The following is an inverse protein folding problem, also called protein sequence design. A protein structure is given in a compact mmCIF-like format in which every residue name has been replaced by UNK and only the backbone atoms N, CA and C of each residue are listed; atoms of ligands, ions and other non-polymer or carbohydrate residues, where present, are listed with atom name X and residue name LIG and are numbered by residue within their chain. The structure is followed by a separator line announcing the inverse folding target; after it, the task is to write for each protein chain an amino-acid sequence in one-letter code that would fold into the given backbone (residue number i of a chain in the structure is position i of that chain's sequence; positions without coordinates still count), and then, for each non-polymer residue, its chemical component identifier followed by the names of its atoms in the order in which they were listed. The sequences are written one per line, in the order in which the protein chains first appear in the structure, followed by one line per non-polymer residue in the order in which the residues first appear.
data_IF_073551844398
#
_entry.id   IF_073551844398
#
_cell.length_a   1.000
_cell.length_b   1.000
_cell.length_c   1.000
_cell.angle_alpha   90.00
_cell.angle_beta   90.00
_cell.angle_gamma   90.00
#
_symmetry.space_group_name_H-M   'P 1'
#
loop_
_entity.id
_entity.type
_entity.pdbx_description
1 polymer ?
#
# COMPACT_ATOMS: atom_id res chain seq x y z
N UNK A 1 -0.27 16.48 -13.96
CA UNK A 1 -1.01 15.01 -14.11
C UNK A 1 -2.11 14.84 -13.83
N UNK A 2 -2.59 13.82 -14.95
CA UNK A 2 -4.16 13.49 -14.69
C UNK A 2 -4.69 12.74 -14.27
N UNK A 3 -5.82 12.90 -13.33
CA UNK A 3 -6.22 11.71 -12.45
C UNK A 3 -7.46 11.09 -13.10
N UNK A 4 -7.72 10.05 -12.88
CA UNK A 4 -8.88 8.79 -13.27
C UNK A 4 -9.70 9.11 -12.23
N UNK A 5 -11.08 9.33 -12.22
CA UNK A 5 -12.34 9.31 -11.38
C UNK A 5 -11.87 7.93 -11.01
N UNK A 6 -12.05 7.83 -9.64
CA UNK A 6 -12.61 6.89 -8.31
C UNK A 6 -13.98 5.84 -8.64
N UNK A 7 -13.79 4.80 -8.56
CA UNK A 7 -15.29 3.69 -8.75
C UNK A 7 -15.89 4.01 -7.45
N UNK A 8 -16.95 4.50 -7.51
CA UNK A 8 -17.22 4.87 -5.85
C UNK A 8 -18.76 3.69 -5.44
N UNK A 9 -18.39 3.69 -4.69
CA UNK A 9 -20.07 2.36 -4.47
C UNK A 9 -20.40 2.64 -2.88
N UNK A 10 -21.80 2.31 -2.79
CA UNK A 10 -22.54 2.21 -1.40
C UNK A 10 -22.28 0.96 -0.68
N UNK A 11 -21.79 0.87 0.50
CA UNK A 11 -21.92 -0.39 1.07
C UNK A 11 -21.93 -0.78 2.55
N UNK A 12 -23.33 -0.82 2.71
CA UNK A 12 -23.68 -0.80 4.21
C UNK A 12 -24.25 0.40 4.91
N UNK A 13 -24.12 1.63 3.71
CA UNK A 13 -24.11 2.92 4.27
C UNK A 13 -23.26 3.73 4.43
N UNK A 14 -22.13 3.07 3.85
CA UNK A 14 -20.96 3.77 4.22
C UNK A 14 -20.45 3.75 2.55
N UNK A 15 -20.02 5.00 1.90
CA UNK A 15 -19.72 5.31 0.46
C UNK A 15 -18.00 4.96 0.68
N UNK A 16 -18.00 3.86 -0.39
CA UNK A 16 -16.63 3.39 -0.49
C UNK A 16 -15.95 3.62 -1.68
N UNK A 17 -14.68 4.07 -1.92
CA UNK A 17 -14.10 5.05 -2.74
C UNK A 17 -12.66 4.01 -3.39
N UNK A 18 -12.77 3.03 -4.43
CA UNK A 18 -11.94 2.50 -5.30
C UNK A 18 -11.16 3.25 -6.50
N UNK A 19 -9.95 2.13 -6.36
CA UNK A 19 -9.23 2.17 -7.85
C UNK A 19 -10.25 2.29 -9.03
N UNK A 20 -9.89 2.36 -9.92
CA UNK A 20 -11.16 2.03 -11.21
C UNK A 20 -10.67 1.68 -12.44
N UNK A 21 -10.36 0.34 -12.06
CA UNK A 21 -9.85 -0.53 -13.25
C UNK A 21 -10.24 -0.28 -14.74
N UNK A 22 -11.36 -0.42 -14.92
CA UNK A 22 -12.30 -0.45 -15.86
C UNK A 22 -11.85 1.47 -16.77
N UNK A 23 -11.70 2.18 -16.07
CA UNK A 23 -11.57 3.24 -16.90
C UNK A 23 -9.74 3.83 -16.64
N UNK A 24 -9.18 3.15 -15.87
CA UNK A 24 -7.51 2.63 -16.50
C UNK A 24 -7.56 1.91 -17.51
N UNK A 25 -8.31 0.93 -17.74
CA UNK A 25 -8.04 0.01 -18.91
C UNK A 25 -8.38 0.81 -20.50
N UNK A 26 -9.83 1.66 -20.23
CA UNK A 26 -9.99 2.60 -20.97
C UNK A 26 -9.51 3.53 -21.46
N UNK A 27 -8.96 4.23 -20.50
CA UNK A 27 -8.30 5.63 -20.86
C UNK A 27 -6.64 5.00 -21.71
N UNK A 28 -5.99 3.89 -21.51
CA UNK A 28 -5.18 3.14 -22.06
C UNK A 28 -3.60 4.16 -21.76
N UNK A 29 -3.30 4.38 -20.38
CA UNK A 29 -2.29 5.13 -20.32
C UNK A 29 -0.62 4.78 -20.85
N UNK A 30 0.58 5.43 -21.00
CA UNK A 30 1.51 4.17 -20.87
C UNK A 30 2.16 4.10 -19.63
N UNK A 31 2.00 5.03 -18.90
CA UNK A 31 2.12 4.87 -17.04
C UNK A 31 1.29 5.35 -16.37
N UNK A 32 0.47 4.40 -15.33
CA UNK A 32 -0.17 4.95 -14.44
C UNK A 32 0.62 4.49 -13.08
N UNK A 33 -0.13 5.35 -12.02
CA UNK A 33 0.60 5.71 -11.00
C UNK A 33 -0.96 4.93 -9.83
N UNK A 34 -0.01 3.47 -9.27
CA UNK A 34 -1.60 2.99 -8.16
C UNK A 34 -0.57 2.83 -7.03
N UNK A 35 -1.90 2.94 -5.99
CA UNK A 35 -1.03 3.45 -4.51
C UNK A 35 -1.64 2.24 -3.91
N UNK A 36 -1.01 1.91 -3.04
CA UNK A 36 -1.16 0.37 -1.94
C UNK A 36 -1.01 -0.66 -2.82
N UNK A 37 -0.30 -1.39 -3.09
CA UNK A 37 -0.31 -3.08 -3.56
C UNK A 37 -1.03 -4.06 -2.73
N UNK A 38 -1.06 -4.01 -2.11
CA UNK A 38 -0.96 -4.93 -1.03
C UNK A 38 -3.23 -4.87 -0.42
N UNK A 39 -3.29 -3.27 -0.87
CA UNK A 39 -5.02 -3.47 -0.53
C UNK A 39 -6.17 -4.21 -0.98
N UNK A 40 -6.71 -4.10 -0.05
CA UNK A 40 -8.07 -5.33 -0.14
C UNK A 40 -9.04 -4.85 -0.88
N UNK A 41 -9.89 -4.66 -2.25
CA UNK A 41 -10.69 -4.13 -2.66
C UNK A 41 -12.06 -4.31 -2.00
N UNK A 42 -13.05 -3.21 -2.11
CA UNK A 42 -14.27 -3.22 -1.65
C UNK A 42 -15.39 -4.81 -2.76
N UNK A 43 -16.04 -5.23 -2.41
CA UNK A 43 -16.48 -6.34 -2.95
C UNK A 43 -17.40 -5.82 -4.16
N UNK A 44 -17.62 -4.44 -4.67
CA UNK A 44 -18.11 -4.13 -5.97
C UNK A 44 -17.02 -4.52 -7.01
N UNK A 45 -15.57 -4.73 -6.40
CA UNK A 45 -13.95 -4.25 -7.62
C UNK A 45 -14.29 -5.84 -7.76
N UNK A 46 -13.95 -5.56 -9.47
CA UNK A 46 -13.88 -7.10 -10.10
C UNK A 46 -12.98 -8.03 -9.35
N UNK A 47 -11.89 -7.60 -8.87
CA UNK A 47 -10.55 -8.55 -8.12
C UNK A 47 -10.94 -8.21 -6.38
N UNK A 48 -10.40 -9.42 -5.90
CA UNK A 48 -10.45 -8.75 -4.46
C UNK A 48 -9.42 -8.04 -4.10
N UNK A 49 -8.05 -8.31 -4.49
CA UNK A 49 -6.74 -7.39 -4.45
C UNK A 49 -6.54 -6.59 -5.56
N UNK A 50 -5.94 -5.23 -5.14
CA UNK A 50 -5.09 -4.28 -5.95
C UNK A 50 -4.06 -4.81 -6.55
N UNK A 51 -3.26 -5.78 -5.98
CA UNK A 51 -2.34 -6.20 -6.98
C UNK A 51 -2.74 -6.94 -8.38
N UNK A 52 -4.42 -7.52 -8.33
CA UNK A 52 -4.84 -7.91 -9.05
C UNK A 52 -4.92 -7.48 -10.67
N UNK A 53 -5.54 -6.35 -9.99
CA UNK A 53 -5.97 -5.12 -11.02
C UNK A 53 -4.60 -4.55 -11.80
N UNK A 54 -3.66 -4.63 -11.06
CA UNK A 54 -1.73 -4.22 -11.24
C UNK A 54 -1.76 -4.91 -12.24
N UNK A 55 -1.87 -6.23 -12.11
CA UNK A 55 -1.39 -7.78 -12.97
C UNK A 55 -2.48 -7.69 -14.39
N UNK A 56 -3.89 -6.75 -14.57
CA UNK A 56 -4.45 -6.56 -15.67
C UNK A 56 -4.21 -5.05 -16.63
N UNK A 57 -3.51 -4.74 -15.63
CA UNK A 57 -2.88 -3.44 -16.34
C UNK A 57 -1.39 -3.72 -16.81
N UNK A 58 -0.68 -4.45 -16.40
CA UNK A 58 0.34 -4.95 -16.82
C UNK A 58 0.38 -5.90 -18.12
N UNK A 59 -0.38 -6.66 -18.02
CA UNK A 59 -0.85 -7.77 -19.30
C UNK A 59 -1.73 -7.02 -20.48
N UNK A 60 -1.82 -5.47 -20.01
CA UNK A 60 -3.04 -4.85 -21.00
C UNK A 60 -1.47 -4.31 -21.98
N UNK A 61 -0.38 -3.74 -21.82
CA UNK A 61 0.89 -3.11 -22.14
C UNK A 61 0.68 -1.71 -21.41
N UNK A 62 0.04 -2.03 -20.16
CA UNK A 62 0.42 -0.27 -19.42
C UNK A 62 1.45 -0.32 -18.08
N UNK A 63 2.32 0.11 -18.17
CA UNK A 63 3.20 0.51 -17.37
C UNK A 63 2.56 1.27 -15.59
N UNK A 64 3.58 0.31 -14.83
CA UNK A 64 2.17 0.15 -13.32
C UNK A 64 3.91 1.24 -12.64
N UNK A 65 3.36 2.49 -11.54
CA UNK A 65 4.30 2.74 -10.67
C UNK A 65 3.29 2.32 -9.50
N UNK A 66 3.69 1.59 -8.29
CA UNK A 66 3.14 1.35 -7.26
C UNK A 66 4.24 1.00 -6.03
N UNK A 67 3.09 1.08 -4.94
CA UNK A 67 3.78 1.34 -3.62
C UNK A 67 3.71 0.09 -2.29
N UNK A 68 4.11 -0.42 -2.36
CA UNK A 68 3.99 -1.34 -1.04
C UNK A 68 5.20 -1.26 0.30
N UNK A 69 4.51 -1.20 1.41
CA UNK A 69 4.78 -1.32 2.79
C UNK A 69 5.41 -2.55 2.93
N UNK A 70 7.03 -2.98 3.61
CA UNK A 70 7.35 -4.19 3.35
C UNK A 70 6.60 -4.73 4.53
N UNK A 71 6.04 -4.57 5.57
CA UNK A 71 5.13 -5.79 6.00
C UNK A 71 3.78 -6.40 5.79
N UNK A 72 3.67 -6.07 4.16
CA UNK A 72 2.79 -6.94 3.79
C UNK A 72 3.50 -7.91 2.57
N UNK A 73 4.65 -7.80 2.33
CA UNK A 73 5.01 -9.09 1.96
C UNK A 73 5.09 -10.26 2.87
N UNK A 74 4.57 -11.80 1.94
CA UNK A 74 4.09 -12.61 2.82
C UNK A 74 5.20 -13.31 3.36
N UNK A 75 6.31 -13.91 2.91
CA UNK A 75 7.27 -14.05 3.62
C UNK A 75 8.14 -13.53 4.60
N UNK A 76 7.78 -11.96 4.72
CA UNK A 76 8.05 -11.04 5.88
C UNK A 76 7.93 -10.95 6.91
N UNK A 77 5.94 -11.28 6.64
CA UNK A 77 5.08 -10.78 7.85
C UNK A 77 5.31 -11.45 8.71
N UNK A 78 5.49 -12.87 9.28
CA UNK A 78 6.03 -13.29 10.66
C UNK A 78 6.94 -12.83 11.61
N UNK A 79 7.94 -12.31 10.43
CA UNK A 79 9.35 -11.46 11.27
C UNK A 79 8.96 -10.19 11.74
N UNK A 80 8.37 -9.38 10.67
CA UNK A 80 7.64 -7.99 11.30
C UNK A 80 6.28 -8.15 12.39
N UNK A 81 5.67 -9.50 12.36
CA UNK A 81 4.74 -9.82 13.52
C UNK A 81 5.56 -10.33 14.74
N UNK A 82 6.53 -10.77 14.42
CA UNK A 82 7.60 -11.17 15.98
C UNK A 82 8.57 -10.26 16.54
N UNK A 83 8.56 -8.80 15.57
CA UNK A 83 9.40 -7.23 16.14
C UNK A 83 8.20 -6.44 16.72
N UNK A 84 7.01 -6.54 16.07
CA UNK A 84 6.21 -5.27 16.18
C UNK A 84 5.18 -5.54 17.24
N UNK A 85 5.17 -7.13 17.35
CA UNK A 85 3.97 -7.85 18.07
C UNK A 85 2.34 -7.54 16.96
N UNK A 86 2.29 -6.97 15.92
CA UNK A 86 1.43 -6.76 15.80
C UNK A 86 1.64 -7.70 14.40
N UNK A 87 -0.09 -8.28 13.82
CA UNK A 87 0.01 -9.30 12.33
C UNK A 87 -0.53 -8.05 11.14
N UNK A 88 -0.16 -8.19 10.41
CA UNK A 88 -1.22 -7.38 9.24
C UNK A 88 -1.87 -8.38 8.67
N UNK A 89 -2.73 -7.97 8.52
CA UNK A 89 -3.61 -9.36 7.52
C UNK A 89 -3.14 -8.82 6.32
N UNK A 90 -3.35 -7.65 5.63
CA UNK A 90 -3.12 -7.51 3.85
C UNK A 90 -1.87 -7.64 3.86
N UNK A 91 -2.05 -8.77 2.88
CA UNK A 91 -0.49 -9.31 2.32
C UNK A 91 -0.62 -9.81 0.68
N UNK A 92 0.43 -9.62 -0.05
CA UNK A 92 0.88 -10.09 -1.38
C UNK A 92 2.00 -11.14 -1.21
N UNK A 93 1.75 -12.08 -2.18
CA UNK A 93 2.64 -13.17 -2.60
C UNK A 93 3.93 -12.50 -2.83
N UNK A 94 4.83 -13.46 -2.41
CA UNK A 94 6.01 -13.09 -2.79
C UNK A 94 6.64 -12.76 -4.50
N UNK A 95 5.87 -13.54 -4.73
CA UNK A 95 5.98 -13.89 -6.98
C UNK A 95 5.10 -12.50 -6.90
N UNK A 96 4.67 -11.65 -6.51
CA UNK A 96 4.03 -10.23 -6.86
C UNK A 96 5.63 -9.38 -7.16
N UNK A 97 5.54 -9.45 -5.56
CA UNK A 97 7.16 -8.95 -5.24
C UNK A 97 8.60 -8.79 -6.52
N UNK A 98 8.74 -10.34 -6.49
CA UNK A 98 9.65 -10.92 -7.37
C UNK A 98 9.53 -10.22 -9.03
N UNK A 99 8.33 -10.47 -9.53
CA UNK A 99 7.85 -9.83 -10.55
C UNK A 99 8.29 -8.53 -10.89
N UNK A 100 8.30 -7.36 -9.97
CA UNK A 100 8.82 -6.00 -10.03
C UNK A 100 9.91 -6.30 -11.42
N UNK A 101 9.46 -5.34 -12.44
CA UNK A 101 10.93 -4.82 -13.17
C UNK A 101 12.12 -3.89 -12.58
N UNK A 102 11.29 -3.36 -11.44
CA UNK A 102 12.82 -2.31 -10.81
C UNK A 102 11.50 -2.49 -9.47
N UNK A 103 12.35 -2.11 -7.97
CA UNK A 103 11.90 -2.18 -7.20
C UNK A 103 13.30 -0.63 -6.26
N UNK A 104 12.53 0.22 -5.83
CA UNK A 104 13.17 1.19 -5.08
C UNK A 104 13.06 1.37 -3.80
N UNK A 105 13.95 1.55 -2.69
CA UNK A 105 13.68 1.66 -1.38
C UNK A 105 13.79 3.47 -1.27
N UNK A 106 11.92 3.37 -0.54
CA UNK A 106 12.43 4.82 -0.53
C UNK A 106 12.38 4.66 1.06
N UNK A 107 13.54 5.60 1.76
CA UNK A 107 14.43 5.01 3.32
C UNK A 107 14.29 6.92 4.00
N UNK A 108 13.45 6.35 5.34
CA UNK A 108 13.42 7.57 5.89
C UNK A 108 14.14 7.27 7.28
N UNK A 109 14.72 8.03 8.13
CA UNK A 109 15.22 7.84 9.28
C UNK A 109 13.74 8.01 9.65
N UNK A 110 13.92 6.76 11.15
CA UNK A 110 12.84 6.51 11.96
C UNK A 110 12.32 8.08 12.84
N UNK A 111 13.40 8.63 13.38
CA UNK A 111 13.01 9.93 14.03
C UNK A 111 12.40 10.79 12.69
N UNK A 112 12.81 11.49 11.93
CA UNK A 112 12.15 12.06 11.08
C UNK A 112 10.18 11.63 10.60
N UNK A 113 10.27 10.27 10.48
CA UNK A 113 9.05 9.82 10.43
C UNK A 113 8.09 9.93 11.52
N UNK A 114 8.84 9.76 13.15
CA UNK A 114 7.76 9.96 13.97
C UNK A 114 7.44 11.84 13.87
N UNK A 115 8.19 12.41 13.84
CA UNK A 115 8.12 13.98 13.45
C UNK A 115 7.38 14.17 12.44
N UNK A 116 7.13 13.76 11.11
CA UNK A 116 6.34 13.55 10.12
C UNK A 116 4.56 13.54 10.91
N UNK A 117 4.47 11.97 11.29
CA UNK A 117 3.43 12.10 11.79
C UNK A 117 2.83 12.84 13.00
N UNK A 118 3.50 13.11 13.83
CA UNK A 118 3.10 14.17 14.48
C UNK A 118 2.76 15.66 14.32
N UNK A 119 3.63 15.73 13.44
CA UNK A 119 3.00 16.88 12.40
C UNK A 119 1.44 16.89 11.53
N UNK A 120 1.12 15.69 11.78
CA UNK A 120 -0.16 15.47 10.69
C UNK A 120 0.20 15.56 9.49
N UNK A 121 1.51 15.28 8.77
CA UNK A 121 1.58 15.41 7.35
C UNK A 121 1.22 13.36 6.40
N UNK A 122 1.23 12.74 7.84
CA UNK A 122 0.91 11.23 7.29
C UNK A 122 -0.75 10.91 7.84
N UNK A 123 -1.39 11.19 8.71
CA UNK A 123 -2.59 10.82 9.67
C UNK A 123 -3.22 12.17 9.84
N UNK A 124 -4.57 12.24 10.18
CA UNK A 124 -5.19 12.94 11.13
C UNK A 124 -4.61 12.85 12.81
N UNK A 125 -4.43 14.03 13.55
CA UNK A 125 -3.83 13.99 14.94
C UNK A 125 -4.45 12.74 16.02
N UNK A 126 -5.89 12.89 15.83
CA UNK A 126 -6.02 11.81 16.51
C UNK A 126 -5.54 10.51 16.08
N UNK A 127 -5.17 9.88 14.59
CA UNK A 127 -4.62 8.69 14.51
C UNK A 127 -3.01 8.56 14.65
N UNK A 128 -2.60 9.82 14.29
CA UNK A 128 -1.36 9.62 14.68
C UNK A 128 -0.74 9.43 15.82
N UNK A 129 -1.67 9.90 16.98
CA UNK A 129 -1.41 9.55 18.52
C UNK A 129 -1.63 8.08 18.63
N UNK A 130 -2.36 7.62 18.29
CA UNK A 130 -2.56 6.04 18.38
C UNK A 130 -1.80 5.29 17.69
N UNK A 131 -1.35 5.44 16.76
CA UNK A 131 -0.12 5.04 15.44
C UNK A 131 1.08 4.88 16.25
N UNK A 132 1.49 6.27 16.95
CA UNK A 132 2.72 6.30 17.49
C UNK A 132 2.86 5.56 18.74
N UNK A 133 1.83 5.18 19.66
CA UNK A 133 1.69 4.64 20.72
C UNK A 133 2.53 2.85 20.69
N UNK A 134 1.41 2.37 19.83
CA UNK A 134 1.41 1.14 19.20
C UNK A 134 2.69 0.40 18.41
N UNK A 135 2.84 1.28 17.04
CA UNK A 135 3.64 0.76 15.93
C UNK A 135 4.50 1.35 15.60
N UNK A 136 4.91 2.74 15.72
CA UNK A 136 5.50 3.80 15.16
C UNK A 136 5.80 4.30 15.82
N UNK A 137 7.21 3.12 16.49
CA UNK A 137 7.83 3.31 17.94
C UNK A 137 9.80 3.67 16.99
N UNK A 138 10.83 4.16 17.70
CA UNK A 138 12.09 4.26 16.92
C UNK A 138 12.48 3.04 16.77
N UNK A 139 12.08 2.36 17.79
CA UNK A 139 12.62 0.44 18.03
C UNK A 139 12.19 -0.26 16.54
N UNK A 140 10.62 -0.15 16.47
CA UNK A 140 9.86 -0.99 15.71
C UNK A 140 10.59 -0.36 13.91
N UNK A 141 10.82 1.30 13.86
CA UNK A 141 10.68 1.34 12.56
C UNK A 141 12.10 1.11 12.37
N UNK A 142 13.19 1.64 13.15
CA UNK A 142 14.80 0.91 12.87
C UNK A 142 14.71 -0.72 12.80
N UNK A 143 14.10 -1.51 13.26
CA UNK A 143 13.90 -3.00 12.47
C UNK A 143 13.43 -3.10 11.31
N UNK A 144 12.48 -2.83 10.84
CA UNK A 144 11.76 -2.46 9.90
C UNK A 144 12.55 -1.80 8.58
N UNK A 145 13.37 -0.94 8.70
CA UNK A 145 13.74 -0.46 8.06
C UNK A 145 15.41 -1.23 7.88
N UNK A 146 16.24 -2.32 9.15
CA UNK A 146 16.92 -3.33 8.48
C UNK A 146 16.13 -4.25 7.99
N UNK A 147 15.01 -4.92 7.73
CA UNK A 147 14.55 -5.79 6.77
C UNK A 147 14.37 -5.21 5.98
N UNK A 148 14.07 -3.89 5.52
CA UNK A 148 13.86 -3.34 4.48
C UNK A 148 14.68 -3.49 3.51
N UNK A 149 16.03 -3.38 3.48
CA UNK A 149 17.55 -3.04 3.26
C UNK A 149 18.25 -4.33 2.79
#
# INVERSE_FOLDING_TARGET
MECLPNLVSEYNGITLSEFNLDAALARHPQLILVDELAHTNAPVCRHTKRYQDIEELLNAGIDVYTTINVQHIESINDTVASITGIMVHERIPDSVFDNASQVELVDIEPQELIERLQAGKVYSPTQAERATENFFTVENLTALREIAL
#
